data_IF_653089853562
#
_entry.id   IF_653089853562
#
_cell.length_a   1.000
_cell.length_b   1.000
_cell.length_c   1.000
_cell.angle_alpha   90.00
_cell.angle_beta   90.00
_cell.angle_gamma   90.00
#
_symmetry.space_group_name_H-M   'P 1'
#
loop_
_entity.id
_entity.type
_entity.pdbx_description
1 polymer ?
#
# COMPACT_ATOMS: atom_id res chain seq x y z
N UNK A 1 4.40 -24.32 14.16
CA UNK A 1 3.27 -23.78 13.12
C UNK A 1 4.04 -23.00 11.86
N UNK A 2 3.18 -22.95 10.28
CA UNK A 2 4.05 -22.01 9.66
C UNK A 2 3.18 -20.91 10.25
N UNK A 3 3.97 -19.52 9.28
CA UNK A 3 3.79 -18.53 9.41
C UNK A 3 2.87 -17.89 8.82
N UNK A 4 1.75 -17.17 9.06
CA UNK A 4 0.15 -16.60 8.21
C UNK A 4 0.32 -15.34 7.83
N UNK A 5 0.52 -14.86 6.41
CA UNK A 5 0.17 -13.78 5.72
C UNK A 5 -0.79 -13.54 5.44
N UNK A 6 -1.82 -12.16 5.27
CA UNK A 6 -2.65 -11.64 4.51
C UNK A 6 -2.12 -10.64 3.86
N UNK A 7 -3.31 -10.67 2.78
CA UNK A 7 -2.33 -9.63 1.95
C UNK A 7 -3.70 -9.03 1.11
N UNK A 8 -4.09 -7.68 1.34
CA UNK A 8 -4.80 -7.27 0.19
C UNK A 8 -4.56 -6.86 -0.46
N UNK A 9 -5.20 -6.47 -2.17
CA UNK A 9 -4.83 -6.34 -3.25
C UNK A 9 -4.14 -6.85 -4.03
N UNK A 10 -3.99 -8.59 -3.69
CA UNK A 10 -3.51 -9.48 -4.03
C UNK A 10 -3.27 -9.86 -5.45
N UNK A 11 -4.85 -9.66 -5.98
CA UNK A 11 -4.86 -9.95 -7.40
C UNK A 11 -3.86 -9.32 -8.50
N UNK A 12 -2.91 -8.72 -8.49
CA UNK A 12 -2.08 -8.13 -8.98
C UNK A 12 -1.16 -7.39 -8.52
N UNK A 13 0.03 -6.64 -9.48
CA UNK A 13 1.20 -5.81 -8.79
C UNK A 13 1.92 -6.31 -8.21
N UNK A 14 1.94 -5.01 -6.62
CA UNK A 14 3.11 -5.08 -5.72
C UNK A 14 2.27 -6.36 -4.55
N UNK A 15 0.71 -6.71 -4.59
CA UNK A 15 0.03 -7.42 -3.45
C UNK A 15 0.65 -8.64 -4.50
N UNK A 16 0.38 -9.51 -5.35
CA UNK A 16 0.43 -10.50 -6.25
C UNK A 16 1.90 -10.81 -5.89
N UNK A 17 3.00 -10.01 -6.00
CA UNK A 17 4.45 -10.38 -6.22
C UNK A 17 4.43 -10.50 -4.55
N UNK A 18 4.19 -9.75 -3.27
CA UNK A 18 4.71 -10.48 -2.13
C UNK A 18 3.55 -11.45 -1.88
N UNK A 19 2.63 -12.03 -2.72
CA UNK A 19 2.04 -13.26 -2.48
C UNK A 19 3.22 -14.39 -2.76
N UNK A 20 3.85 -14.14 -4.11
CA UNK A 20 5.09 -15.12 -4.54
C UNK A 20 5.99 -15.30 -3.69
N UNK A 21 6.82 -14.18 -2.97
CA UNK A 21 7.95 -14.23 -2.20
C UNK A 21 7.65 -14.53 -0.84
N UNK A 22 6.41 -14.12 -0.18
CA UNK A 22 5.89 -14.35 1.16
C UNK A 22 5.81 -16.20 0.85
N UNK A 23 5.29 -16.93 0.20
CA UNK A 23 4.90 -18.43 -0.20
C UNK A 23 6.26 -18.88 -0.13
N UNK A 24 7.24 -18.51 -1.02
CA UNK A 24 8.64 -18.76 -1.21
C UNK A 24 9.17 -18.97 -0.37
N UNK A 25 8.88 -18.02 1.04
CA UNK A 25 9.90 -17.95 2.25
C UNK A 25 8.64 -18.86 3.02
N UNK A 26 8.00 -19.72 2.95
CA UNK A 26 7.16 -20.42 3.52
C UNK A 26 6.06 -20.00 4.54
N UNK A 27 5.41 -18.91 4.19
CA UNK A 27 4.30 -18.45 4.64
C UNK A 27 2.87 -19.01 3.91
N UNK A 28 1.56 -19.36 4.92
CA UNK A 28 0.74 -19.76 4.40
C UNK A 28 -0.43 -18.15 4.33
N UNK A 29 -1.03 -18.20 3.24
CA UNK A 29 -1.31 -16.99 2.65
C UNK A 29 -2.80 -16.89 2.93
N UNK A 30 -3.53 -15.65 3.19
CA UNK A 30 -4.73 -15.57 2.66
C UNK A 30 -4.64 -14.43 1.63
N UNK A 31 -5.61 -14.38 0.49
CA UNK A 31 -5.59 -13.24 -0.57
C UNK A 31 -6.65 -12.80 -0.56
N UNK A 32 -6.70 -11.53 -0.66
CA UNK A 32 -7.74 -10.74 -0.51
C UNK A 32 -8.09 -9.69 -1.94
N UNK A 33 -8.80 -9.51 -2.59
CA UNK A 33 -9.50 -8.76 -3.42
C UNK A 33 -10.69 -9.15 -4.31
N UNK A 34 -11.24 -8.16 -5.04
CA UNK A 34 -12.34 -8.14 -5.93
C UNK A 34 -12.65 -9.48 -6.80
N UNK A 35 -11.37 -9.79 -7.48
CA UNK A 35 -11.13 -10.40 -8.83
C UNK A 35 -10.81 -12.05 -8.13
N UNK A 36 -11.74 -12.59 -8.27
CA UNK A 36 -11.58 -14.42 -7.15
C UNK A 36 -10.71 -14.98 -8.56
N UNK A 37 -11.04 -15.03 -9.71
CA UNK A 37 -10.19 -15.57 -11.12
C UNK A 37 -8.83 -15.14 -11.07
N UNK A 38 -8.60 -14.36 -10.75
CA UNK A 38 -7.06 -13.91 -10.32
C UNK A 38 -6.38 -14.12 -9.43
N UNK A 39 -6.88 -14.73 -8.05
CA UNK A 39 -6.70 -15.03 -6.55
C UNK A 39 -6.71 -16.38 -7.14
N UNK A 40 -7.58 -17.57 -7.82
CA UNK A 40 -7.45 -18.57 -8.04
C UNK A 40 -5.97 -19.02 -9.04
N UNK A 41 -6.15 -18.27 -9.62
CA UNK A 41 -4.67 -18.36 -10.69
C UNK A 41 -3.51 -17.99 -10.43
N UNK A 42 -3.42 -17.09 -9.28
CA UNK A 42 -2.46 -16.81 -8.17
C UNK A 42 -1.55 -18.01 -7.66
N UNK A 43 -2.50 -18.48 -6.88
CA UNK A 43 -2.97 -19.40 -5.47
C UNK A 43 -2.22 -20.60 -6.19
N UNK A 44 -2.85 -20.99 -7.72
CA UNK A 44 -2.12 -22.19 -8.17
C UNK A 44 -0.97 -21.93 -8.39
N UNK A 45 -0.43 -21.01 -8.47
CA UNK A 45 1.27 -20.72 -9.28
C UNK A 45 1.86 -21.13 -7.35
N UNK A 46 1.28 -21.14 -6.45
CA UNK A 46 2.15 -20.62 -5.20
C UNK A 46 3.18 -22.12 -4.57
N UNK A 47 3.08 -22.31 -3.82
CA UNK A 47 3.60 -23.32 -3.08
C UNK A 47 3.46 -23.72 -1.67
N UNK A 48 2.66 -22.87 -1.52
CA UNK A 48 1.96 -23.15 0.67
C UNK A 48 0.44 -22.98 0.09
N UNK A 49 -0.13 -23.36 1.32
CA UNK A 49 -1.63 -23.17 1.57
C UNK A 49 -1.82 -21.86 1.11
N UNK A 50 -2.97 -21.47 0.51
CA UNK A 50 -3.63 -20.45 0.58
C UNK A 50 -5.49 -20.31 0.61
N UNK A 51 -5.91 -19.45 1.15
CA UNK A 51 -7.00 -19.27 1.26
C UNK A 51 -7.50 -17.95 0.37
N UNK A 52 -8.60 -17.92 -0.27
CA UNK A 52 -9.22 -16.74 -1.46
C UNK A 52 -10.11 -16.54 -0.36
N UNK A 53 -9.80 -15.16 -0.24
CA UNK A 53 -11.21 -13.89 0.08
C UNK A 53 -11.43 -13.33 -0.74
N UNK A 54 -12.32 -13.17 -1.22
CA UNK A 54 -12.83 -12.50 -2.81
C UNK A 54 -13.52 -10.95 -1.88
N UNK A 55 -13.47 -9.77 -1.70
CA UNK A 55 -14.19 -8.60 -1.01
C UNK A 55 -13.83 -7.73 -1.95
N UNK A 56 -15.16 -6.91 -1.93
CA UNK A 56 -14.62 -5.10 -2.38
C UNK A 56 -14.26 -4.40 -1.37
N UNK A 57 -13.22 -4.02 -0.96
CA UNK A 57 -13.18 -3.07 0.52
C UNK A 57 -13.29 -1.95 0.09
N UNK A 58 -13.77 -1.49 -0.94
CA UNK A 58 -14.56 -0.10 -0.90
C UNK A 58 -15.68 -0.13 0.09
N UNK A 59 -16.18 -1.36 0.15
CA UNK A 59 -17.54 -1.40 1.40
C UNK A 59 -17.47 -2.00 2.59
N UNK A 60 -17.52 -0.73 3.40
CA UNK A 60 -17.31 -1.11 4.92
C UNK A 60 -17.79 -2.37 5.62
N UNK A 61 -19.10 -2.86 4.93
CA UNK A 61 -19.45 -4.04 5.57
C UNK A 61 -17.86 -5.75 5.55
N UNK A 62 -17.52 -5.29 3.81
CA UNK A 62 -16.61 -6.28 3.70
C UNK A 62 -15.75 -6.02 3.92
N UNK A 63 -14.92 -4.55 4.46
CA UNK A 63 -13.91 -4.66 5.92
C UNK A 63 -14.00 -5.21 6.87
N UNK A 64 -15.45 -4.92 7.24
CA UNK A 64 -15.40 -5.98 8.89
C UNK A 64 -16.09 -7.05 8.35
N UNK A 65 -15.98 -7.61 7.80
CA UNK A 65 -16.34 -9.36 7.41
C UNK A 65 -14.93 -9.82 7.36
N UNK A 66 -13.83 -9.21 6.64
CA UNK A 66 -12.42 -9.66 6.75
C UNK A 66 -11.71 -9.67 7.89
N UNK A 67 -11.89 -8.37 8.87
CA UNK A 67 -11.64 -8.10 10.58
C UNK A 67 -12.53 -9.71 11.19
N UNK A 68 -13.77 -10.24 10.89
CA UNK A 68 -14.78 -10.92 11.84
C UNK A 68 -13.97 -12.06 11.03
N UNK A 69 -13.29 -12.38 10.22
CA UNK A 69 -12.30 -13.68 9.84
C UNK A 69 -10.97 -13.89 10.48
N UNK A 70 -10.37 -12.31 10.80
CA UNK A 70 -9.22 -12.63 11.16
C UNK A 70 -9.15 -12.61 12.95
N UNK A 71 -10.28 -13.00 13.51
CA UNK A 71 -10.68 -12.86 14.81
C UNK A 71 -9.92 -14.12 15.40
N UNK A 72 -9.52 -14.34 16.10
CA UNK A 72 -9.01 -15.43 16.92
C UNK A 72 -7.57 -16.12 16.13
N UNK A 73 -7.33 -15.83 14.81
CA UNK A 73 -6.51 -16.33 14.00
C UNK A 73 -5.20 -15.85 14.64
N UNK A 74 -4.15 -16.51 14.44
CA UNK A 74 -2.76 -16.41 14.34
C UNK A 74 -2.33 -15.62 12.98
N UNK A 75 -1.97 -13.95 13.39
CA UNK A 75 -1.40 -13.39 11.97
C UNK A 75 0.30 -13.01 12.34
N UNK A 76 1.01 -13.25 11.53
CA UNK A 76 2.59 -13.08 11.64
C UNK A 76 2.22 -12.19 10.48
N UNK A 77 1.72 -12.15 9.50
CA UNK A 77 1.82 -10.33 8.40
C UNK A 77 0.87 -10.40 8.24
N UNK A 78 0.36 -8.73 7.88
CA UNK A 78 -0.51 -8.23 7.54
C UNK A 78 -0.09 -7.11 6.39
N UNK A 79 -0.42 -7.85 5.17
CA UNK A 79 0.16 -6.54 4.39
C UNK A 79 -1.21 -5.88 3.80
N UNK A 80 -1.24 -4.48 4.15
CA UNK A 80 -3.02 -3.56 3.64
C UNK A 80 -2.03 -2.59 2.54
N UNK A 81 -2.09 -3.73 1.14
CA UNK A 81 -1.87 -3.39 -0.07
C UNK A 81 -2.84 -2.77 -1.15
N UNK A 82 -4.06 -2.81 -0.75
CA UNK A 82 -5.59 -2.64 -1.63
C UNK A 82 -5.60 -1.35 -1.80
N UNK A 83 -5.71 -0.50 -3.06
CA UNK A 83 -5.36 0.61 -3.65
C UNK A 83 -5.21 0.97 -4.90
N UNK A 84 -5.62 2.01 -5.39
CA UNK A 84 -5.60 2.98 -6.75
C UNK A 84 -5.25 4.24 -6.64
N UNK A 85 -5.01 4.80 -8.30
CA UNK A 85 -4.69 6.20 -8.31
C UNK A 85 -5.89 6.33 -9.58
N UNK A 86 -6.25 7.81 -9.74
CA UNK A 86 -6.57 8.49 -10.82
C UNK A 86 -5.63 9.85 -11.05
N UNK A 87 -5.43 10.16 -12.31
CA UNK A 87 -4.74 11.28 -13.00
C UNK A 87 -5.73 12.05 -14.19
N UNK A 88 -5.15 13.14 -13.71
CA UNK A 88 -6.33 13.93 -14.27
C UNK A 88 -6.57 15.53 -13.48
N UNK A 89 -7.00 16.83 -14.81
CA UNK A 89 -7.32 18.10 -13.86
C UNK A 89 -8.50 17.63 -12.91
N UNK A 90 -8.46 18.09 -11.17
CA UNK A 90 -9.16 18.19 -10.37
C UNK A 90 -10.86 18.53 -10.99
N UNK A 91 -10.79 19.07 -11.82
CA UNK A 91 -12.09 19.56 -11.93
C UNK A 91 -12.84 19.07 -12.95
N UNK A 92 -12.10 17.71 -13.49
CA UNK A 92 -12.67 17.08 -14.94
C UNK A 92 -12.25 15.49 -14.64
N UNK A 93 -12.17 15.31 -13.30
CA UNK A 93 -11.95 13.89 -12.94
C UNK A 93 -13.64 13.22 -12.31
N UNK A 94 -13.51 11.80 -12.47
CA UNK A 94 -15.04 11.44 -12.23
C UNK A 94 -14.98 11.39 -10.35
N UNK A 95 -15.96 12.22 -9.67
CA UNK A 95 -16.35 12.09 -8.74
C UNK A 95 -16.45 10.92 -7.90
N UNK A 96 -17.16 9.99 -8.81
CA UNK A 96 -17.94 8.46 -8.10
C UNK A 96 -16.09 7.75 -7.74
N UNK A 97 -15.28 8.07 -8.97
CA UNK A 97 -14.10 7.62 -8.79
C UNK A 97 -13.03 7.74 -7.68
N UNK A 98 -13.18 9.24 -7.57
CA UNK A 98 -12.54 9.62 -6.61
C UNK A 98 -13.08 9.44 -5.26
N UNK A 99 -14.59 9.11 -5.11
CA UNK A 99 -14.87 8.53 -3.91
C UNK A 99 -14.99 6.91 -3.75
N UNK A 100 -14.83 6.43 -4.93
CA UNK A 100 -14.42 4.74 -4.41
C UNK A 100 -12.79 4.80 -4.00
N UNK A 101 -11.86 5.56 -4.62
CA UNK A 101 -10.59 5.78 -4.13
C UNK A 101 -10.65 6.40 -2.72
N UNK A 102 -11.20 7.40 -2.38
CA UNK A 102 -10.89 7.27 -0.66
C UNK A 102 -11.92 6.21 0.00
N UNK A 103 -12.59 5.37 -0.49
CA UNK A 103 -12.87 4.78 0.49
C UNK A 103 -12.02 3.31 0.67
N UNK A 104 -11.24 2.96 -0.57
CA UNK A 104 -10.37 2.19 -0.75
C UNK A 104 -9.15 2.43 0.32
N UNK A 105 -8.82 3.72 -0.61
CA UNK A 105 -6.66 3.99 0.09
C UNK A 105 -7.24 4.79 1.44
N UNK A 106 -8.35 5.18 2.06
CA UNK A 106 -8.48 5.65 3.39
C UNK A 106 -9.35 4.76 4.09
N UNK A 107 -10.52 4.63 3.85
CA UNK A 107 -11.61 3.93 5.21
C UNK A 107 -10.99 2.60 5.17
N UNK A 108 -10.97 1.91 4.22
CA UNK A 108 -10.63 0.90 4.28
C UNK A 108 -9.45 0.44 5.05
N UNK A 109 -8.55 1.25 4.32
CA UNK A 109 -7.07 0.87 4.84
C UNK A 109 -7.27 1.34 6.63
N UNK A 110 -7.85 2.18 6.57
CA UNK A 110 -8.18 3.06 8.20
C UNK A 110 -8.56 1.80 9.04
N UNK A 111 -10.07 1.16 8.83
CA UNK A 111 -10.51 0.07 9.34
C UNK A 111 -9.63 -1.21 9.87
N UNK A 112 -8.85 -1.62 8.25
CA UNK A 112 -8.09 -2.62 8.67
C UNK A 112 -6.79 -2.49 9.18
N UNK A 113 -6.20 -1.38 9.30
CA UNK A 113 -4.86 -0.93 10.12
C UNK A 113 -5.46 -0.96 12.10
N UNK A 114 -6.40 -0.23 11.91
CA UNK A 114 -6.26 -0.02 13.28
C UNK A 114 -7.22 -1.62 14.09
N UNK A 115 -7.85 -2.58 13.36
CA UNK A 115 -8.50 -3.42 13.94
C UNK A 115 -7.60 -4.50 13.72
N UNK A 116 -6.85 -4.73 12.82
CA UNK A 116 -5.38 -5.74 12.54
C UNK A 116 -4.32 -5.11 13.39
N UNK A 117 -4.22 -3.64 14.35
CA UNK A 117 -3.22 -3.50 15.28
C UNK A 117 -3.72 -3.87 16.36
N UNK A 118 -5.02 -4.00 16.82
CA UNK A 118 -5.62 -4.43 17.94
C UNK A 118 -5.28 -5.97 17.91
N UNK A 119 -5.37 -6.50 16.97
CA UNK A 119 -5.66 -8.23 16.88
C UNK A 119 -3.85 -8.60 17.46
N UNK A 120 -2.87 -8.28 16.44
CA UNK A 120 -1.52 -8.32 16.91
C UNK A 120 -1.05 -7.60 18.18
N UNK A 121 -1.60 -6.75 18.77
CA UNK A 121 -1.39 -5.75 20.01
C UNK A 121 -1.46 -7.08 21.15
N UNK A 122 -2.81 -7.50 21.11
CA UNK A 122 -3.34 -8.57 21.85
C UNK A 122 -2.52 -9.86 21.73
N UNK A 123 -2.37 -10.53 20.64
CA UNK A 123 -1.29 -11.34 20.09
C UNK A 123 0.11 -11.41 21.06
N UNK A 124 0.42 -10.07 20.82
CA UNK A 124 1.89 -9.75 21.78
C UNK A 124 2.74 -9.92 20.65
N UNK A 125 2.70 -10.13 19.26
CA UNK A 125 3.39 -10.36 18.57
C UNK A 125 2.90 -9.76 16.95
N UNK A 126 3.55 -9.81 15.61
CA UNK A 126 3.41 -9.38 14.35
C UNK A 126 4.19 -8.34 13.78
N UNK A 127 2.91 -8.53 12.42
CA UNK A 127 3.98 -7.18 11.81
C UNK A 127 2.43 -7.00 10.42
N UNK A 128 2.11 -5.19 10.65
CA UNK A 128 1.64 -4.95 9.68
C UNK A 128 2.72 -3.46 8.79
N UNK A 129 2.35 -4.15 7.62
CA UNK A 129 2.69 -3.09 6.89
C UNK A 129 1.65 -2.07 5.48
N UNK A 130 1.35 -1.04 6.05
CA UNK A 130 0.33 0.33 4.89
C UNK A 130 1.35 0.10 3.45
N UNK A 131 0.48 -0.14 2.73
CA UNK A 131 1.01 0.28 1.20
C UNK A 131 0.67 1.44 0.77
N UNK A 132 1.65 2.44 1.62
CA UNK A 132 1.33 4.35 0.95
C UNK A 132 1.93 4.36 -0.39
N UNK A 133 3.18 5.52 -0.37
CA UNK A 133 3.64 5.88 -1.79
C UNK A 133 4.56 6.95 -1.73
N UNK A 134 5.30 7.52 -2.52
CA UNK A 134 5.97 8.61 -2.52
C UNK A 134 5.14 9.71 -2.70
N UNK A 135 4.07 9.30 -3.43
CA UNK A 135 3.34 10.73 -3.51
C UNK A 135 2.52 11.34 -2.18
N UNK A 136 2.84 10.58 -1.12
CA UNK A 136 2.19 10.15 0.27
C UNK A 136 3.42 11.11 1.04
N UNK A 137 4.51 11.39 0.61
CA UNK A 137 5.63 12.09 1.53
C UNK A 137 6.23 13.51 0.43
N UNK A 138 5.17 13.58 -0.26
CA UNK A 138 4.88 14.91 -1.07
C UNK A 138 4.25 15.98 -0.38
N UNK A 139 3.92 17.49 -0.84
CA UNK A 139 3.65 18.32 0.01
C UNK A 139 2.06 18.70 -0.64
N UNK A 140 2.17 18.05 -2.20
CA UNK A 140 0.97 18.05 -2.86
C UNK A 140 1.10 17.52 -4.61
N UNK A 141 -0.18 16.96 -5.29
CA UNK A 141 0.47 16.51 -6.52
C UNK A 141 -0.85 16.85 -7.38
N UNK A 142 -0.59 18.06 -7.89
CA UNK A 142 -1.38 18.53 -9.09
C UNK A 142 -1.47 17.82 -10.11
N UNK A 143 -2.58 17.68 -10.46
CA UNK A 143 -3.55 16.18 -11.78
C UNK A 143 -3.29 15.24 -11.06
N UNK A 144 -2.89 14.45 -9.85
CA UNK A 144 -3.52 13.53 -9.01
C UNK A 144 -3.57 14.15 -7.36
N UNK A 145 -4.73 15.35 -6.89
CA UNK A 145 -4.51 15.56 -6.33
C UNK A 145 -5.30 14.44 -5.05
N UNK A 146 -6.53 13.60 -5.47
CA UNK A 146 -7.33 13.25 -4.24
C UNK A 146 -6.37 11.91 -4.12
N UNK A 147 -5.92 11.20 -5.00
CA UNK A 147 -4.47 10.25 -4.98
C UNK A 147 -3.63 10.84 -3.83
N UNK A 148 -2.76 12.20 -4.48
CA UNK A 148 -2.05 12.42 -3.08
C UNK A 148 -2.24 12.17 -1.87
N UNK A 149 -3.41 12.81 -1.49
CA UNK A 149 -3.75 13.80 -0.06
C UNK A 149 -4.40 11.87 0.14
N UNK A 150 -4.65 11.07 -0.37
CA UNK A 150 -5.09 9.84 0.00
C UNK A 150 -3.12 9.02 0.85
N UNK A 151 -2.62 9.19 -0.06
CA UNK A 151 -1.43 8.45 0.37
C UNK A 151 -0.67 9.53 1.45
N UNK A 152 -0.90 10.76 1.41
CA UNK A 152 -0.31 11.79 2.75
C UNK A 152 -1.31 10.72 4.16
N UNK A 153 -2.45 10.78 3.90
CA UNK A 153 -3.61 9.90 4.83
C UNK A 153 -2.69 8.74 5.63
N UNK A 154 -2.38 8.24 4.32
CA UNK A 154 -1.59 6.17 4.47
C UNK A 154 -0.22 6.73 5.89
N UNK A 155 0.51 7.55 4.83
CA UNK A 155 2.30 7.75 5.80
C UNK A 155 1.90 8.15 7.25
N UNK A 156 1.38 9.49 7.42
CA UNK A 156 1.08 9.79 8.85
C UNK A 156 0.39 9.14 9.53
N UNK A 157 -1.06 8.38 9.37
CA UNK A 157 -1.81 7.39 10.02
C UNK A 157 -0.67 6.61 10.57
N UNK A 158 0.35 6.12 9.53
CA UNK A 158 1.09 4.55 9.79
C UNK A 158 2.12 5.20 11.20
N UNK A 159 2.90 6.51 10.48
CA UNK A 159 3.89 7.24 11.30
C UNK A 159 3.44 7.04 12.69
N UNK A 160 2.34 7.84 13.27
CA UNK A 160 1.81 8.17 14.11
C UNK A 160 1.43 6.68 14.97
N UNK A 161 1.11 5.81 14.50
CA UNK A 161 0.83 4.53 14.63
C UNK A 161 2.04 3.84 15.08
N UNK A 162 2.84 3.68 14.54
CA UNK A 162 4.21 3.39 14.97
C UNK A 162 5.01 3.89 16.02
N UNK A 163 4.60 5.31 15.93
CA UNK A 163 5.55 5.95 16.98
C UNK A 163 4.97 5.65 18.84
N UNK A 164 3.18 6.02 18.70
CA UNK A 164 2.73 5.24 19.63
C UNK A 164 2.99 3.91 20.57
N UNK A 165 2.82 2.84 19.14
CA UNK A 165 2.99 1.58 19.79
C UNK A 165 4.74 1.06 20.34
N UNK A 166 6.22 2.20 19.66
CA UNK A 166 7.45 2.68 20.17
C UNK A 166 7.46 2.39 21.61
N UNK A 167 6.56 3.88 21.78
CA UNK A 167 6.18 4.63 23.52
C UNK A 167 5.61 3.32 24.42
N UNK A 168 4.90 2.29 23.99
CA UNK A 168 4.26 1.55 24.58
C UNK A 168 5.14 0.60 24.63
N UNK A 169 6.00 0.41 24.15
CA UNK A 169 7.06 -1.13 23.80
C UNK A 169 6.56 -2.13 23.68
N UNK A 170 5.94 -2.06 22.71
CA UNK A 170 5.31 -3.08 22.04
C UNK A 170 5.82 -3.73 20.98
N UNK A 171 5.69 -5.11 21.16
CA UNK A 171 6.94 -5.56 19.99
C UNK A 171 6.27 -6.11 18.85
N UNK A 172 5.13 -5.25 18.72
CA UNK A 172 4.48 -5.51 17.20
C UNK A 172 5.02 -4.19 16.12
N UNK A 173 5.38 -4.67 14.70
CA UNK A 173 5.77 -3.77 13.80
C UNK A 173 4.80 -3.01 13.25
N UNK A 174 4.87 -1.53 12.93
CA UNK A 174 3.84 -0.65 11.93
C UNK A 174 4.68 -0.34 10.74
N UNK A 175 4.34 -0.18 9.69
CA UNK A 175 5.26 0.38 8.83
C UNK A 175 4.47 0.79 7.10
N UNK A 176 5.45 2.00 6.86
CA UNK A 176 4.73 2.24 5.79
C UNK A 176 5.53 1.92 4.45
N UNK A 177 5.13 0.86 3.53
CA UNK A 177 5.65 1.20 1.88
C UNK A 177 5.62 2.50 0.99
N UNK A 178 6.78 3.09 0.83
CA UNK A 178 6.67 4.65 -0.19
C UNK A 178 7.03 4.43 -1.36
N UNK A 179 6.59 3.01 -2.25
CA UNK A 179 7.46 3.44 -3.63
C UNK A 179 6.88 4.64 -4.04
N UNK A 180 7.76 4.76 -5.37
CA UNK A 180 7.84 5.48 -6.13
C UNK A 180 7.38 4.98 -7.54
N UNK A 181 7.47 5.24 -8.70
CA UNK A 181 6.85 4.39 -9.87
C UNK A 181 7.22 3.02 -9.86
N UNK A 182 6.06 2.18 -10.04
CA UNK A 182 6.70 0.56 -10.43
C UNK A 182 5.71 0.08 -11.75
N UNK A 183 6.33 -0.35 -12.11
CA UNK A 183 6.07 -1.56 -12.82
C UNK A 183 4.80 -2.58 -13.13
N UNK A 184 3.66 -1.87 -13.23
CA UNK A 184 2.56 -2.96 -12.32
C UNK A 184 1.47 -2.39 -13.69
N UNK A 185 -0.35 -3.39 -13.12
CA UNK A 185 -1.52 -2.71 -13.90
C UNK A 185 -1.79 -1.38 -12.99
N UNK A 186 -1.00 -0.99 -12.02
CA UNK A 186 -1.33 0.50 -11.94
C UNK A 186 -1.35 1.63 -12.56
N UNK A 187 -0.45 1.49 -13.72
CA UNK A 187 0.07 2.68 -14.78
C UNK A 187 -1.39 2.99 -15.21
N UNK A 188 -2.00 1.48 -15.91
CA UNK A 188 -3.53 1.61 -16.89
C UNK A 188 -4.35 1.90 -15.87
N UNK A 189 -4.52 1.69 -14.45
CA UNK A 189 -5.73 1.83 -14.16
C UNK A 189 -5.87 3.32 -13.53
N UNK A 190 -4.39 3.58 -13.06
CA UNK A 190 -4.73 5.33 -12.39
C UNK A 190 -4.28 6.30 -14.16
N UNK A 191 -4.45 5.77 -15.60
CA UNK A 191 -3.96 6.52 -16.30
C UNK A 191 -3.04 7.31 -16.44
N UNK A 192 -2.13 6.81 -16.07
CA UNK A 192 -0.59 7.30 -15.97
C UNK A 192 0.51 6.66 -17.00
N UNK A 193 1.40 7.36 -17.80
CA UNK A 193 2.38 6.54 -18.08
C UNK A 193 3.51 7.55 -17.44
N UNK A 194 4.70 6.48 -16.44
CA UNK A 194 5.46 7.95 -15.59
C UNK A 194 6.56 8.16 -16.69
N UNK A 195 7.04 9.05 -16.30
CA UNK A 195 8.02 9.42 -17.27
C UNK A 195 9.44 9.05 -16.77
N UNK A 196 9.69 8.73 -15.38
CA UNK A 196 10.59 8.06 -14.56
C UNK A 196 10.46 6.77 -14.86
N UNK A 197 11.56 6.05 -15.21
CA UNK A 197 11.67 4.43 -15.30
C UNK A 197 10.88 3.68 -13.96
N UNK A 198 10.26 2.95 -13.75
CA UNK A 198 9.54 1.74 -12.94
C UNK A 198 10.60 1.28 -12.24
N UNK A 199 10.73 0.88 -11.18
CA UNK A 199 11.32 -0.57 -10.69
C UNK A 199 9.97 -1.76 -10.67
N UNK A 200 10.88 -2.80 -10.71
CA UNK A 200 9.92 -3.95 -10.99
C UNK A 200 9.58 -3.96 -9.27
N UNK A 201 8.41 -4.81 -9.37
CA UNK A 201 7.66 -5.19 -8.28
C UNK A 201 8.30 -5.80 -7.75
N UNK A 202 9.23 -6.88 -8.14
CA UNK A 202 9.98 -7.91 -7.39
C UNK A 202 11.31 -7.28 -6.55
N UNK A 203 11.62 -6.04 -6.90
CA UNK A 203 12.91 -5.26 -6.01
C UNK A 203 12.15 -4.58 -5.40
N UNK A 204 10.65 -3.76 -5.56
CA UNK A 204 10.00 -3.03 -4.42
C UNK A 204 9.88 -4.04 -2.85
N UNK A 205 9.20 -5.31 -3.13
CA UNK A 205 8.58 -6.23 -2.27
C UNK A 205 10.29 -6.60 -1.18
N UNK A 206 11.02 -7.09 -2.13
CA UNK A 206 12.07 -7.15 -1.69
C UNK A 206 12.84 -6.09 -0.84
N UNK A 207 13.21 -5.16 -1.03
CA UNK A 207 13.19 -3.98 -0.35
C UNK A 207 12.49 -3.65 0.99
N UNK A 208 10.71 -3.61 0.61
CA UNK A 208 10.08 -3.69 1.59
C UNK A 208 9.69 -4.50 2.43
N UNK A 209 10.72 -6.18 2.23
CA UNK A 209 10.81 -6.86 3.14
C UNK A 209 11.99 -6.74 4.28
N UNK A 210 13.19 -6.53 3.30
CA UNK A 210 14.22 -5.88 4.11
C UNK A 210 14.03 -4.66 4.82
N UNK A 211 12.99 -4.12 4.94
CA UNK A 211 13.41 -2.37 5.47
C UNK A 211 12.35 -3.05 6.59
N UNK A 212 11.32 -3.96 6.92
CA UNK A 212 10.46 -4.64 8.00
C UNK A 212 11.48 -5.69 8.84
N UNK A 213 12.53 -5.98 7.91
CA UNK A 213 13.64 -6.56 8.70
C UNK A 213 14.35 -5.57 9.98
N UNK A 214 14.31 -4.52 9.29
CA UNK A 214 14.92 -3.58 10.16
C UNK A 214 14.45 -2.41 10.83
N UNK A 215 12.79 -2.92 10.92
CA UNK A 215 11.93 -2.06 11.72
C UNK A 215 11.98 -0.67 11.15
N UNK A 216 12.12 -0.14 10.09
CA UNK A 216 11.81 0.85 9.39
C UNK A 216 10.54 1.23 9.07
N UNK A 217 10.10 2.73 10.03
CA UNK A 217 8.34 2.73 10.11
C UNK A 217 8.23 3.46 8.38
N UNK A 218 9.19 4.06 7.77
CA UNK A 218 9.13 4.25 6.45
C UNK A 218 10.03 3.81 5.34
N UNK A 219 9.69 3.06 4.70
CA UNK A 219 10.84 2.26 3.41
C UNK A 219 10.30 2.64 2.32
N UNK A 220 11.08 3.90 1.70
CA UNK A 220 11.11 3.88 0.41
C UNK A 220 12.15 3.09 -0.68
N UNK A 221 11.75 2.09 -1.86
CA UNK A 221 12.55 1.12 -2.29
C UNK A 221 13.53 1.91 -3.07
N UNK A 222 13.03 2.72 -3.84
CA UNK A 222 14.10 3.66 -4.73
C UNK A 222 15.12 4.87 -4.26
N UNK A 223 16.71 4.33 -4.21
CA UNK A 223 17.29 5.10 -3.43
C UNK A 223 17.37 6.46 -4.13
N UNK A 224 17.40 6.97 -5.30
CA UNK A 224 16.71 8.05 -5.85
C UNK A 224 15.85 8.71 -5.05
N UNK A 225 14.96 8.13 -5.56
CA UNK A 225 13.42 8.76 -5.15
C UNK A 225 13.42 9.18 -3.69
N UNK A 226 13.96 8.10 -2.61
CA UNK A 226 14.39 8.57 -1.24
C UNK A 226 15.27 9.92 -0.98
N UNK A 227 16.28 10.09 -1.69
CA UNK A 227 17.54 10.94 -1.97
C UNK A 227 16.20 12.21 -1.96
N UNK A 228 15.71 12.21 -3.60
CA UNK A 228 15.49 13.46 -3.79
C UNK A 228 13.58 13.96 -2.73
N UNK A 229 13.36 13.40 -1.98
CA UNK A 229 12.13 13.30 -1.42
C UNK A 229 12.49 14.20 0.22
N UNK A 230 14.05 13.48 0.26
CA UNK A 230 14.45 14.03 1.24
C UNK A 230 14.95 15.12 1.35
N UNK A 231 15.53 15.80 -0.06
CA UNK A 231 16.18 17.33 -0.12
C UNK A 231 14.91 17.85 -0.36
N UNK A 232 13.70 17.39 -0.88
CA UNK A 232 12.76 18.23 -1.14
C UNK A 232 12.01 18.88 -0.01
N UNK A 233 12.21 18.50 1.32
CA UNK A 233 11.70 19.01 2.26
C UNK A 233 12.35 20.36 2.47
N UNK A 234 13.82 20.60 2.41
CA UNK A 234 13.84 21.56 2.72
C UNK A 234 13.78 22.65 1.41
N UNK A 235 12.81 22.67 0.23
CA UNK A 235 12.32 23.38 -0.45
C UNK A 235 11.25 24.13 0.21
N UNK A 236 10.42 25.04 -0.16
CA UNK A 236 9.71 25.75 0.33
C UNK A 236 8.83 25.54 -0.40
N UNK A 237 7.33 25.28 0.42
CA UNK A 237 6.47 24.41 -0.29
C UNK A 237 5.63 24.99 -1.85
N UNK A 238 5.60 26.25 -2.37
CA UNK A 238 4.89 26.76 -3.35
C UNK A 238 6.23 25.90 -4.46
N UNK A 239 7.60 25.99 -4.66
CA UNK A 239 8.86 25.39 -5.51
C UNK A 239 8.37 24.41 -5.23
N UNK A 240 8.28 22.98 -4.24
CA UNK A 240 8.08 21.69 -4.40
C UNK A 240 6.83 21.23 -5.02
N UNK A 241 6.00 22.06 -4.76
CA UNK A 241 4.67 21.80 -5.50
C UNK A 241 4.24 21.99 -7.01
N UNK A 242 5.24 23.45 -7.68
CA UNK A 242 5.65 23.92 -9.17
C UNK A 242 6.51 22.54 -9.64
N UNK A 243 7.61 21.97 -8.84
CA UNK A 243 8.01 20.68 -9.91
C UNK A 243 7.38 19.68 -9.45
N UNK A 244 6.76 19.49 -8.87
CA UNK A 244 5.60 18.19 -8.97
C UNK A 244 4.63 18.13 -10.23
N UNK A 245 3.83 19.36 -9.73
CA UNK A 245 3.21 20.09 -11.35
C UNK A 245 3.84 19.66 -12.68
N UNK A 246 4.88 20.01 -12.79
CA UNK A 246 5.89 20.11 -14.07
C UNK A 246 5.86 18.48 -14.42
N UNK A 247 6.65 17.47 -13.17
CA UNK A 247 6.46 16.12 -13.58
C UNK A 247 5.12 15.60 -14.20
N UNK A 248 3.74 15.87 -12.92
CA UNK A 248 2.82 14.97 -13.55
C UNK A 248 1.85 15.68 -14.42
N UNK A 249 2.09 16.88 -15.02
CA UNK A 249 1.65 17.13 -16.29
C UNK A 249 2.66 16.34 -17.87
N UNK A 250 3.74 16.29 -17.75
CA UNK A 250 4.26 15.39 -18.36
C UNK A 250 3.60 14.00 -18.43
N UNK A 251 2.95 13.70 -17.72
CA UNK A 251 2.04 12.14 -17.72
C UNK A 251 0.96 12.34 -18.60
N UNK A 252 0.05 13.79 -18.79
CA UNK A 252 -1.37 13.93 -19.13
C UNK A 252 -0.84 14.31 -20.67
N UNK A 253 0.15 14.52 -21.17
CA UNK A 253 0.18 15.28 -22.57
C UNK A 253 1.48 14.33 -23.32
N UNK A 254 1.50 12.87 -23.05
CA UNK A 254 1.96 11.75 -24.15
C UNK A 254 0.76 11.16 -24.53
N UNK A 255 -0.20 11.58 -23.85
CA UNK A 255 -1.56 11.04 -25.63
C UNK A 255 -1.59 11.43 -26.75
#
# INVERSE_FOLDING_TARGET
>A
MPKFAVITGASSGIGAEFARQLSARGYELMLVARREDRLRKLSAGLTTTCEIFPADLAKKSECLRLVKELQGRRIDLFINNAGFGDCGMFLDTDLDKELEMISVNVRALHILTKQVARILCKQGHGALLNVGSCAGLMPAGPYMATYYATKAYVVSLTSALAQELREARSPVYVGCLCPGPVNTEFNAVANVEFALRGITPEYCVRCALDGMARRKTVIVPNPVVAAGMTLGRFLPRPVYIKIAAHQQRKKLYKR
#
